data_IF_261110519647
#
_entry.id   IF_261110519647
#
_cell.length_a   1.000
_cell.length_b   1.000
_cell.length_c   1.000
_cell.angle_alpha   90.00
_cell.angle_beta   90.00
_cell.angle_gamma   90.00
#
_symmetry.space_group_name_H-M   'P 1'
#
loop_
_entity.id
_entity.type
_entity.pdbx_description
1 polymer ?
#
# COMPACT_ATOMS: atom_id res chain seq x y z
N UNK A 1 17.15 14.12 10.32
CA UNK A 1 16.90 14.46 9.47
C UNK A 1 15.18 14.80 9.19
N UNK A 2 14.32 14.94 9.74
CA UNK A 2 12.87 15.22 8.99
C UNK A 2 12.84 16.55 8.51
N UNK A 3 13.16 17.41 10.26
CA UNK A 3 13.27 18.89 9.84
C UNK A 3 13.70 19.72 8.80
N UNK A 4 15.89 19.00 8.45
CA UNK A 4 15.80 19.38 7.09
C UNK A 4 15.47 19.17 5.73
N UNK A 5 14.71 18.03 5.73
CA UNK A 5 13.63 18.09 4.64
C UNK A 5 12.74 18.52 4.69
N UNK A 6 12.32 19.14 5.75
CA UNK A 6 11.08 19.79 5.61
C UNK A 6 11.42 21.46 5.28
N UNK A 7 12.40 21.75 6.14
CA UNK A 7 13.51 22.73 5.90
C UNK A 7 13.86 23.08 3.85
N UNK A 8 14.22 22.21 3.74
CA UNK A 8 14.55 21.87 1.99
C UNK A 8 13.38 21.72 1.38
N UNK A 9 12.43 21.16 1.32
CA UNK A 9 11.34 21.01 0.42
C UNK A 9 10.89 22.46 0.60
N UNK A 10 10.53 23.58 1.73
CA UNK A 10 10.49 24.35 1.80
C UNK A 10 10.82 25.48 1.06
N UNK A 11 11.98 25.57 1.09
CA UNK A 11 13.26 26.43 0.27
C UNK A 11 12.66 26.15 -1.39
N UNK A 12 12.66 24.56 -1.68
CA UNK A 12 12.46 24.58 -3.05
C UNK A 12 10.94 25.23 -3.51
N UNK A 13 10.06 24.66 -2.88
CA UNK A 13 8.65 25.42 -3.10
C UNK A 13 8.77 26.91 -3.57
N UNK A 14 9.21 27.79 -2.06
CA UNK A 14 9.61 29.04 -2.36
C UNK A 14 10.27 29.43 -3.58
N UNK A 15 11.62 28.55 -3.85
CA UNK A 15 11.92 28.68 -5.45
C UNK A 15 10.61 28.72 -6.29
N UNK A 16 10.23 27.36 -6.39
CA UNK A 16 9.29 27.95 -7.51
C UNK A 16 8.47 28.51 -7.50
N UNK A 17 7.74 29.18 -6.75
CA UNK A 17 6.71 30.25 -6.98
C UNK A 17 7.49 31.30 -6.79
N UNK A 18 8.51 31.42 -6.53
CA UNK A 18 10.02 32.77 -7.12
C UNK A 18 9.50 32.58 -8.27
N UNK A 19 10.11 31.58 -8.78
CA UNK A 19 10.10 31.26 -10.77
C UNK A 19 8.98 31.48 -11.11
N UNK A 20 7.66 30.89 -11.01
CA UNK A 20 6.75 31.15 -11.51
C UNK A 20 6.03 32.61 -11.48
N UNK A 21 6.55 33.44 -10.61
CA UNK A 21 6.13 34.72 -10.73
C UNK A 21 7.20 35.52 -11.11
N UNK A 22 8.20 35.26 -11.15
CA UNK A 22 9.18 36.07 -12.40
C UNK A 22 8.86 35.74 -13.42
N UNK A 23 8.27 34.77 -13.89
CA UNK A 23 8.12 34.33 -15.43
C UNK A 23 6.82 34.39 -16.01
N UNK A 24 5.71 35.09 -14.85
CA UNK A 24 4.05 35.37 -15.09
C UNK A 24 3.72 35.75 -16.39
N UNK A 25 4.89 36.75 -17.03
CA UNK A 25 4.88 37.32 -18.10
C UNK A 25 5.45 36.27 -19.22
N UNK A 26 5.72 35.43 -19.45
CA UNK A 26 6.24 34.81 -19.83
C UNK A 26 4.84 34.05 -20.45
N UNK A 27 4.54 33.35 -19.32
CA UNK A 27 3.40 32.32 -19.35
C UNK A 27 2.22 32.91 -19.39
N UNK A 28 1.84 34.25 -19.60
CA UNK A 28 0.61 34.59 -20.44
C UNK A 28 1.09 34.98 -21.87
N UNK A 29 1.63 34.65 -22.51
CA UNK A 29 2.45 35.07 -23.67
C UNK A 29 1.47 34.34 -24.59
N UNK A 30 0.67 34.17 -25.68
CA UNK A 30 0.19 33.40 -26.34
C UNK A 30 1.06 33.48 -27.79
N UNK A 31 0.77 31.61 -27.49
CA UNK A 31 1.43 31.22 -29.23
C UNK A 31 0.28 31.08 -30.26
N UNK A 32 0.93 31.76 -31.36
CA UNK A 32 -0.04 31.46 -32.39
C UNK A 32 0.47 30.14 -32.68
N UNK A 33 -0.35 29.42 -33.28
CA UNK A 33 -0.74 28.03 -33.82
C UNK A 33 -1.62 27.71 -35.15
N UNK A 34 -0.40 27.47 -36.18
CA UNK A 34 -1.22 27.55 -37.65
C UNK A 34 -1.24 26.00 -38.42
N UNK A 35 -2.37 25.52 -38.53
CA UNK A 35 -2.60 24.66 -39.33
C UNK A 35 -2.54 24.39 -40.88
N UNK A 36 -1.58 24.29 -41.58
CA UNK A 36 -1.57 24.69 -43.44
C UNK A 36 -2.38 23.37 -43.66
N UNK A 37 -3.31 23.33 -43.82
CA UNK A 37 -4.05 21.94 -45.26
C UNK A 37 -4.16 22.68 -46.16
N UNK A 38 -3.17 22.10 -47.16
CA UNK A 38 -3.53 22.31 -48.21
C UNK A 38 -4.32 22.23 -49.06
N UNK A 39 -5.51 21.67 -48.78
CA UNK A 39 -6.82 21.85 -49.49
C UNK A 39 -7.80 22.71 -48.76
N UNK A 40 -7.56 23.78 -47.86
CA UNK A 40 -8.05 24.50 -47.45
C UNK A 40 -7.97 25.28 -46.41
N UNK A 41 -7.95 26.66 -46.44
CA UNK A 41 -7.52 27.86 -45.58
C UNK A 41 -6.85 27.47 -44.11
N UNK A 42 -6.01 28.27 -44.08
CA UNK A 42 -5.19 27.90 -42.37
C UNK A 42 -5.64 28.15 -41.34
N UNK A 43 -5.93 27.13 -40.66
CA UNK A 43 -6.39 27.41 -39.09
C UNK A 43 -5.97 27.75 -38.28
N UNK A 44 -5.31 28.52 -38.02
CA UNK A 44 -5.18 29.74 -36.95
C UNK A 44 -5.87 29.34 -35.45
N UNK A 45 -5.44 29.13 -34.56
CA UNK A 45 -5.61 29.30 -33.30
C UNK A 45 -4.43 30.16 -32.82
N UNK A 46 -4.75 30.39 -31.29
CA UNK A 46 -4.16 30.86 -29.94
C UNK A 46 -4.29 30.00 -28.93
N UNK A 47 -3.11 29.91 -28.31
CA UNK A 47 -3.12 29.20 -26.70
C UNK A 47 -2.05 29.99 -26.21
N UNK A 48 -2.42 29.98 -24.73
CA UNK A 48 -1.66 30.39 -24.09
C UNK A 48 -0.78 29.37 -23.25
N UNK A 49 1.08 29.85 -23.60
CA UNK A 49 2.28 29.04 -22.89
C UNK A 49 1.72 27.95 -21.29
N UNK A 50 0.83 29.20 -20.63
CA UNK A 50 0.46 28.22 -19.13
C UNK A 50 -0.66 27.61 -19.67
N UNK A 51 -1.50 27.19 -20.38
CA UNK A 51 -2.56 25.74 -20.53
C UNK A 51 -1.48 25.01 -21.39
N UNK A 52 -0.33 25.21 -22.32
CA UNK A 52 0.43 24.07 -23.18
C UNK A 52 1.10 23.62 -21.47
N UNK A 53 1.72 24.37 -20.87
CA UNK A 53 2.23 23.51 -19.29
C UNK A 53 1.53 22.55 -18.74
N UNK A 54 0.37 23.30 -18.46
CA UNK A 54 -0.72 22.47 -17.74
C UNK A 54 -1.02 21.71 -18.22
N UNK A 55 -1.36 21.26 -19.60
CA UNK A 55 -2.09 20.07 -20.24
C UNK A 55 -0.32 19.05 -20.13
N UNK A 56 0.76 19.54 -20.62
CA UNK A 56 1.79 18.36 -20.62
C UNK A 56 2.14 18.40 -19.39
N UNK A 57 1.86 19.26 -18.04
CA UNK A 57 2.29 18.50 -16.76
C UNK A 57 0.88 17.92 -16.12
N UNK A 58 -0.17 17.92 -16.59
CA UNK A 58 -1.64 16.91 -16.48
C UNK A 58 -1.28 15.54 -17.25
N UNK A 59 -1.14 16.15 -18.19
CA UNK A 59 -1.01 14.15 -19.26
C UNK A 59 0.49 13.67 -18.58
N UNK A 60 1.58 14.13 -18.38
CA UNK A 60 2.77 13.57 -17.62
C UNK A 60 1.96 12.81 -15.94
N UNK A 61 1.50 13.79 -15.26
CA UNK A 61 0.87 13.55 -14.06
C UNK A 61 0.18 12.12 -14.39
N UNK A 62 -0.87 11.91 -15.39
CA UNK A 62 -2.11 11.14 -15.47
C UNK A 62 -1.01 9.99 -15.86
N UNK A 63 -0.01 9.86 -17.00
CA UNK A 63 0.99 8.67 -16.80
C UNK A 63 1.51 8.24 -15.64
N UNK A 64 2.54 9.16 -15.09
CA UNK A 64 3.13 8.71 -13.58
C UNK A 64 2.22 8.23 -12.77
N UNK A 65 0.94 8.64 -12.50
CA UNK A 65 0.04 7.93 -11.60
C UNK A 65 -0.44 6.57 -12.19
N UNK A 66 -0.49 6.64 -13.31
CA UNK A 66 -0.67 5.03 -13.59
C UNK A 66 -0.06 4.08 -13.28
N UNK A 67 1.27 4.69 -14.10
CA UNK A 67 2.46 3.94 -13.83
C UNK A 67 2.94 3.53 -12.16
N UNK A 68 2.48 4.21 -11.85
CA UNK A 68 2.52 4.15 -9.83
C UNK A 68 1.51 3.12 -9.27
N UNK A 69 0.52 3.54 -9.82
CA UNK A 69 -0.67 2.71 -9.28
C UNK A 69 -0.78 0.98 -9.23
N UNK A 70 -0.13 0.75 -11.20
CA UNK A 70 -0.02 -0.53 -11.23
C UNK A 70 0.77 -1.66 -10.21
N UNK A 71 2.31 -0.63 -10.01
CA UNK A 71 3.19 -1.76 -8.48
C UNK A 71 2.40 -1.22 -7.09
N UNK A 72 1.50 -0.21 -6.78
CA UNK A 72 1.16 -0.25 -5.56
C UNK A 72 0.14 -1.25 -5.44
N UNK A 73 -1.35 -1.88 -6.33
CA UNK A 73 -2.05 -2.88 -6.36
C UNK A 73 -1.10 -4.07 -6.52
N UNK A 74 -0.03 -4.47 -6.96
CA UNK A 74 0.66 -5.82 -6.59
C UNK A 74 1.02 -5.81 -5.42
N UNK A 75 1.48 -4.50 -4.84
CA UNK A 75 2.25 -4.60 -3.49
C UNK A 75 1.31 -4.85 -2.62
N UNK A 76 -0.44 -4.63 -2.48
CA UNK A 76 -1.95 -4.73 -2.11
C UNK A 76 -2.25 -5.92 -1.90
N UNK A 77 -1.91 -6.79 -3.35
CA UNK A 77 -2.14 -7.91 -3.18
C UNK A 77 -1.11 -9.02 -2.52
N UNK A 78 -0.01 -9.09 -2.85
CA UNK A 78 1.20 -9.73 -2.37
C UNK A 78 1.35 -9.61 -0.38
N UNK A 79 1.03 -8.30 0.34
CA UNK A 79 0.85 -8.39 1.17
C UNK A 79 -0.94 -8.86 1.92
N UNK A 80 -1.68 -8.50 0.86
CA UNK A 80 -2.87 -9.74 1.71
C UNK A 80 -2.81 -11.28 1.80
N UNK A 81 -2.07 -11.82 0.33
CA UNK A 81 -1.37 -13.51 0.18
C UNK A 81 -0.47 -13.49 1.58
N UNK A 82 0.06 -12.84 1.97
CA UNK A 82 0.96 -13.15 3.00
C UNK A 82 0.82 -13.10 4.46
N UNK A 83 -0.44 -12.28 4.35
CA UNK A 83 -1.60 -11.95 5.77
C UNK A 83 -2.06 -13.30 5.86
N UNK A 84 -2.77 -13.79 4.91
CA UNK A 84 -3.74 -14.81 4.99
C UNK A 84 -2.94 -16.49 5.16
N UNK A 85 -0.97 -16.60 4.56
CA UNK A 85 -0.73 -17.64 4.43
C UNK A 85 0.00 -17.25 6.59
N UNK A 86 0.31 -16.35 7.05
CA UNK A 86 0.55 -16.59 8.19
C UNK A 86 -0.77 -16.75 9.17
N UNK A 87 -1.57 -16.70 9.01
CA UNK A 87 -3.08 -16.84 9.85
C UNK A 87 -3.41 -18.21 9.26
N UNK A 88 -3.11 -18.84 8.49
CA UNK A 88 -3.50 -20.19 8.03
C UNK A 88 -2.22 -20.95 9.05
N UNK A 89 -0.87 -20.64 8.81
CA UNK A 89 0.24 -20.87 9.92
C UNK A 89 -0.37 -21.21 11.22
N UNK A 90 -0.79 -19.99 11.92
CA UNK A 90 -1.10 -19.88 13.31
C UNK A 90 -1.91 -20.91 13.36
N UNK A 91 -3.23 -21.18 12.70
CA UNK A 91 -4.02 -22.04 12.71
C UNK A 91 -3.81 -23.18 13.15
N UNK A 92 -2.63 -23.68 12.09
CA UNK A 92 -2.41 -25.13 12.23
C UNK A 92 -1.92 -25.05 13.56
N UNK A 93 -1.07 -24.48 14.01
CA UNK A 93 -0.04 -24.52 15.11
C UNK A 93 -1.22 -24.48 15.80
N UNK A 94 -1.85 -24.18 16.28
CA UNK A 94 -2.97 -23.47 17.08
C UNK A 94 -3.93 -25.18 17.57
N UNK A 95 -4.33 -25.61 16.46
CA UNK A 95 -5.08 -26.85 15.61
C UNK A 95 -3.98 -28.26 16.66
N UNK A 96 -2.68 -28.16 15.97
CA UNK A 96 -1.76 -29.00 16.70
C UNK A 96 -1.59 -28.92 18.31
N UNK A 97 -1.45 -28.01 19.02
CA UNK A 97 -1.32 -27.66 20.22
C UNK A 97 -2.38 -28.13 21.07
N UNK A 98 -3.90 -28.21 20.65
CA UNK A 98 -5.03 -28.51 20.99
C UNK A 98 -4.85 -30.06 20.84
N UNK A 99 -4.64 -30.45 19.79
CA UNK A 99 -4.58 -31.96 19.44
C UNK A 99 -4.00 -32.37 20.80
N UNK A 100 -2.91 -31.87 20.73
CA UNK A 100 -1.35 -32.64 21.84
C UNK A 100 -1.80 -31.83 23.31
N UNK A 101 -2.53 -31.21 23.73
CA UNK A 101 -3.30 -31.19 24.82
C UNK A 101 -4.29 -32.24 25.04
N UNK A 102 -5.23 -32.51 24.02
CA UNK A 102 -6.28 -33.24 23.92
C UNK A 102 -5.82 -35.16 24.38
N UNK A 103 -4.84 -35.03 23.45
CA UNK A 103 -3.90 -36.37 23.69
C UNK A 103 -3.30 -36.33 24.99
N UNK A 104 -3.14 -35.34 25.33
CA UNK A 104 -2.13 -35.37 26.88
C UNK A 104 -3.23 -35.41 27.99
N UNK A 105 -4.05 -35.16 27.78
CA UNK A 105 -5.45 -35.88 29.10
C UNK A 105 -5.96 -36.92 29.09
N UNK A 106 -6.20 -37.55 28.16
CA UNK A 106 -6.29 -39.09 27.50
C UNK A 106 -6.08 -40.04 28.31
N UNK A 107 -4.72 -40.12 28.62
CA UNK A 107 -3.81 -41.30 29.40
C UNK A 107 -4.31 -41.20 30.85
N UNK A 108 -4.83 -39.86 31.36
CA UNK A 108 -4.89 -39.85 33.19
C UNK A 108 -6.26 -40.29 33.32
N UNK A 109 -6.93 -40.84 32.92
CA UNK A 109 -8.38 -40.85 33.43
C UNK A 109 -8.78 -42.55 32.95
N UNK A 110 -7.91 -43.61 32.93
CA UNK A 110 -8.36 -44.69 32.50
C UNK A 110 -7.30 -45.66 33.62
N UNK A 111 -6.74 -44.90 34.61
CA UNK A 111 -6.62 -45.79 35.66
C UNK A 111 -6.69 -45.43 37.44
N UNK A 112 -7.96 -45.66 37.18
CA UNK A 112 -8.77 -46.18 38.76
C UNK A 112 -9.34 -47.99 38.83
N UNK A 113 -8.06 -48.35 39.20
CA UNK A 113 -8.24 -49.76 39.58
C UNK A 113 -8.85 -49.98 41.08
N UNK A 114 -9.96 -50.06 41.77
CA UNK A 114 -10.64 -50.21 42.76
C UNK A 114 -10.07 -50.53 43.93
N UNK A 115 -9.78 -50.24 45.29
CA UNK A 115 -9.54 -50.59 46.47
C UNK A 115 -9.23 -51.67 47.32
N UNK A 116 -8.19 -52.59 47.08
CA UNK A 116 -8.57 -54.11 47.47
C UNK A 116 -8.68 -54.28 49.30
N UNK A 117 -10.14 -55.00 49.49
CA UNK A 117 -10.87 -55.14 50.62
C UNK A 117 -9.70 -55.88 51.76
N UNK A 118 -9.64 -54.76 53.16
CA UNK A 118 -9.10 -55.74 53.97
C UNK A 118 -9.73 -56.81 54.43
N UNK A 119 -9.56 -58.01 54.87
CA UNK A 119 -10.57 -58.66 55.79
C UNK A 119 -9.72 -58.14 57.61
N UNK A 120 -11.15 -58.32 58.23
CA UNK A 120 -10.56 -57.82 59.95
C UNK A 120 -9.82 -59.06 60.30
N UNK A 121 -8.81 -58.29 61.15
CA UNK A 121 -8.33 -59.19 62.53
C UNK A 121 -9.60 -59.96 63.53
N UNK A 122 -9.35 -61.19 63.66
CA UNK A 122 -9.88 -61.68 64.82
C UNK A 122 -8.80 -62.37 65.68
N UNK A 123 -9.06 -62.23 67.33
CA UNK A 123 -8.44 -62.98 68.13
C UNK A 123 -8.80 -63.99 68.36
N UNK A 124 -7.60 -64.75 69.20
CA UNK A 124 -7.42 -65.97 70.64
C UNK A 124 -6.26 -66.78 70.53
#
# INVERSE_FOLDING_TARGET
MRLFRLFTTLLLLAVIVLFVRQNLATFNKTLEFSLDLFIREEVRWTHRVSTLILLSGFVGFLVGFFLMLKPFLHTRRALQQERQENQRLLQRIEEEVKSREVLAEEPAAEEAVPPPEEPEASPA
#
